data_IF_134749022899
#
_entry.id   IF_134749022899
#
_cell.length_a   1.000
_cell.length_b   1.000
_cell.length_c   1.000
_cell.angle_alpha   90.00
_cell.angle_beta   90.00
_cell.angle_gamma   90.00
#
_symmetry.space_group_name_H-M   'P 1'
#
loop_
_entity.id
_entity.type
_entity.pdbx_description
1 polymer ?
#
# COMPACT_ATOMS: atom_id res chain seq x y z
N UNK A 1 -33.49 -15.88 6.39
CA UNK A 1 -32.03 -15.40 6.43
C UNK A 1 -31.84 -13.76 6.98
N UNK A 2 -31.17 -13.77 8.22
CA UNK A 2 -31.11 -12.70 8.67
C UNK A 2 -30.71 -11.35 7.78
N UNK A 3 -30.84 -10.25 8.04
CA UNK A 3 -29.99 -8.87 7.65
C UNK A 3 -28.62 -9.17 7.55
N UNK A 4 -28.61 -9.51 8.45
CA UNK A 4 -26.66 -9.66 8.76
C UNK A 4 -26.45 -10.44 8.17
N UNK A 5 -26.71 -11.61 8.19
CA UNK A 5 -26.55 -13.02 7.37
C UNK A 5 -26.14 -12.98 5.94
N UNK A 6 -27.12 -12.03 4.94
CA UNK A 6 -27.14 -11.62 3.92
C UNK A 6 -25.91 -11.14 3.79
N UNK A 7 -25.48 -9.99 4.56
CA UNK A 7 -24.14 -8.92 4.57
C UNK A 7 -22.90 -9.78 4.72
N UNK A 8 -22.71 -10.53 5.33
CA UNK A 8 -21.49 -11.23 5.53
C UNK A 8 -21.19 -12.33 4.88
N UNK A 9 -22.39 -13.10 3.67
CA UNK A 9 -22.26 -13.63 2.51
C UNK A 9 -21.38 -13.02 1.60
N UNK A 10 -21.98 -11.61 1.28
CA UNK A 10 -21.53 -10.94 0.45
C UNK A 10 -20.25 -10.00 0.41
N UNK A 11 -19.74 -10.21 2.39
CA UNK A 11 -18.44 -9.86 3.18
C UNK A 11 -17.37 -10.89 2.80
N UNK A 12 -17.86 -11.96 2.75
CA UNK A 12 -16.97 -13.30 2.51
C UNK A 12 -16.21 -13.52 1.18
N UNK A 13 -17.48 -13.13 0.20
CA UNK A 13 -16.69 -13.14 -1.23
C UNK A 13 -15.49 -11.87 -1.50
N UNK A 14 -14.62 -12.67 -1.33
CA UNK A 14 -13.29 -11.87 -1.56
C UNK A 14 -13.49 -10.55 -1.89
N UNK A 15 -13.49 -9.87 -1.85
CA UNK A 15 -13.43 -8.85 -3.09
C UNK A 15 -11.90 -8.60 -3.64
N UNK A 16 -11.55 -8.72 -5.11
CA UNK A 16 -10.44 -8.58 -5.31
C UNK A 16 -10.14 -7.17 -5.27
N UNK A 17 -9.08 -7.16 -4.47
CA UNK A 17 -8.62 -6.05 -4.57
C UNK A 17 -7.90 -5.50 -5.84
N UNK A 18 -7.81 -4.07 -5.85
CA UNK A 18 -7.10 -3.76 -7.26
C UNK A 18 -5.77 -3.52 -7.09
N UNK A 19 -4.97 -3.88 -8.28
CA UNK A 19 -3.71 -3.95 -8.14
C UNK A 19 -3.07 -3.13 -9.42
N UNK A 20 -2.12 -2.28 -9.31
CA UNK A 20 -1.08 -1.72 -10.30
C UNK A 20 -0.09 -2.80 -10.67
N UNK A 21 0.58 -2.07 -11.82
CA UNK A 21 1.66 -2.80 -12.19
C UNK A 21 2.64 -1.93 -12.25
N UNK A 22 3.86 -1.33 -11.93
CA UNK A 22 4.69 -0.23 -12.46
C UNK A 22 6.30 -0.60 -12.49
N UNK A 23 6.94 0.04 -13.47
CA UNK A 23 8.13 -0.14 -13.60
C UNK A 23 8.80 0.80 -12.79
N UNK A 24 9.83 0.56 -12.05
CA UNK A 24 10.92 1.29 -11.03
C UNK A 24 12.21 0.59 -10.93
N UNK A 25 12.62 1.54 -11.41
CA UNK A 25 14.64 0.91 -10.86
C UNK A 25 14.83 -0.27 -12.12
N UNK A 26 14.04 -0.40 -13.56
CA UNK A 26 14.18 -1.32 -14.08
C UNK A 26 13.64 -2.12 -13.98
N UNK A 27 12.56 -2.76 -13.06
CA UNK A 27 12.56 -3.99 -12.02
C UNK A 27 10.98 -3.44 -12.38
N UNK A 28 10.04 -4.67 -12.82
CA UNK A 28 8.42 -4.81 -12.73
C UNK A 28 7.78 -4.79 -11.28
N UNK A 29 6.99 -3.49 -10.74
CA UNK A 29 6.56 -3.65 -9.10
C UNK A 29 5.27 -3.95 -9.55
N UNK A 30 4.40 -4.57 -8.27
CA UNK A 30 2.80 -5.17 -7.91
C UNK A 30 2.22 -4.04 -6.68
N UNK A 31 2.03 -3.41 -7.23
CA UNK A 31 1.04 -2.56 -6.12
C UNK A 31 -0.09 -2.69 -5.84
N UNK A 32 -0.57 -3.26 -4.75
CA UNK A 32 -1.96 -3.38 -4.25
C UNK A 32 -2.65 -2.54 -3.25
N UNK A 33 -4.16 -2.27 -3.39
CA UNK A 33 -4.75 -1.19 -3.02
C UNK A 33 -4.97 -1.56 -1.33
N UNK A 34 -4.53 -0.95 -0.48
CA UNK A 34 -4.44 -1.03 1.20
C UNK A 34 -5.96 -1.35 1.55
N UNK A 35 -6.05 -2.41 2.41
CA UNK A 35 -7.48 -2.40 3.26
C UNK A 35 -7.66 -1.20 4.13
N UNK A 36 -8.74 -1.15 4.54
CA UNK A 36 -8.58 0.06 5.64
C UNK A 36 -7.86 -0.34 6.99
N UNK A 37 -7.80 -1.60 7.12
CA UNK A 37 -7.09 -2.02 8.40
C UNK A 37 -5.21 -1.99 8.05
N UNK A 38 -4.99 -1.97 6.85
CA UNK A 38 -3.69 -1.47 6.35
C UNK A 38 -3.51 -0.32 6.57
N UNK A 39 -4.41 0.58 5.98
CA UNK A 39 -4.05 2.22 5.72
C UNK A 39 -4.01 2.70 7.46
N UNK A 40 -5.13 2.06 8.34
CA UNK A 40 -5.25 2.71 9.59
C UNK A 40 -3.99 1.92 10.37
N UNK A 41 -3.02 0.96 9.86
CA UNK A 41 -1.95 0.58 10.46
C UNK A 41 -0.72 1.70 10.18
N UNK A 42 -0.93 2.27 8.93
CA UNK A 42 0.13 2.90 8.35
C UNK A 42 -0.07 4.31 9.18
N UNK A 43 -0.98 4.48 9.33
CA UNK A 43 -1.26 6.30 10.45
C UNK A 43 -0.64 5.58 11.88
N UNK A 44 -1.10 4.97 12.61
CA UNK A 44 -0.43 4.33 13.68
C UNK A 44 0.95 4.62 13.46
N UNK A 45 1.84 3.62 12.78
CA UNK A 45 2.88 3.76 12.59
C UNK A 45 4.06 5.12 12.22
N UNK A 46 2.84 5.96 11.80
CA UNK A 46 3.52 7.33 11.77
C UNK A 46 3.50 8.41 12.95
N UNK A 47 2.13 7.74 13.70
CA UNK A 47 1.96 8.60 14.85
C UNK A 47 3.27 8.87 15.70
N UNK A 48 3.73 10.18 15.66
CA UNK A 48 4.38 10.45 16.79
C UNK A 48 4.09 11.70 17.82
N UNK A 49 3.55 11.31 19.17
CA UNK A 49 3.18 12.05 19.94
C UNK A 49 1.72 12.60 19.48
N UNK A 50 1.13 13.94 19.12
CA UNK A 50 0.01 14.34 18.92
C UNK A 50 0.35 14.73 17.19
N UNK A 51 1.82 14.42 16.53
CA UNK A 51 1.94 14.60 15.24
C UNK A 51 2.46 13.47 14.38
N UNK A 52 1.91 13.45 13.19
CA UNK A 52 1.66 12.62 11.82
C UNK A 52 3.13 12.46 11.29
N UNK A 53 4.66 11.83 11.76
CA UNK A 53 5.17 11.95 9.89
C UNK A 53 4.85 11.08 9.10
N UNK A 54 4.87 12.25 8.01
CA UNK A 54 4.00 11.60 6.72
C UNK A 54 5.41 10.58 6.25
N UNK A 55 6.48 11.26 6.13
CA UNK A 55 7.51 10.43 5.44
C UNK A 55 7.28 8.62 6.03
N UNK A 56 7.27 8.12 7.33
CA UNK A 56 7.09 7.17 7.90
C UNK A 56 6.04 6.67 7.02
N UNK A 57 4.37 7.53 7.27
CA UNK A 57 3.50 7.04 6.42
C UNK A 57 3.57 6.52 5.16
N UNK A 58 4.43 7.57 4.67
CA UNK A 58 4.46 6.44 2.95
C UNK A 58 5.21 6.01 3.25
N UNK A 59 6.24 5.62 3.70
CA UNK A 59 6.87 4.27 3.61
C UNK A 59 6.40 3.20 4.08
N UNK A 60 5.65 3.34 5.64
CA UNK A 60 4.34 2.51 5.67
C UNK A 60 3.71 1.82 4.39
N UNK A 61 3.18 2.95 4.12
CA UNK A 61 2.10 2.78 2.44
C UNK A 61 2.73 2.24 1.53
N UNK A 62 3.97 2.27 1.31
CA UNK A 62 4.60 1.86 0.33
C UNK A 62 4.88 -0.02 0.63
N UNK A 63 5.41 -0.53 1.64
CA UNK A 63 5.42 -1.35 2.27
C UNK A 63 4.21 -2.24 2.22
N UNK A 64 3.66 -2.02 2.47
CA UNK A 64 2.10 -2.66 2.96
C UNK A 64 1.42 -2.72 1.18
N UNK A 65 1.75 -1.97 0.47
CA UNK A 65 1.07 -2.35 -0.81
C UNK A 65 2.00 -2.69 -1.93
N UNK A 66 3.05 -3.29 -1.55
CA UNK A 66 4.04 -4.09 -2.34
C UNK A 66 4.48 -5.79 -1.54
N UNK A 67 4.41 -5.68 -0.13
CA UNK A 67 4.84 -6.80 0.67
C UNK A 67 4.23 -8.25 0.15
N UNK A 68 3.27 -8.21 -0.84
CA UNK A 68 3.19 -9.43 -1.65
C UNK A 68 4.07 -9.57 -2.58
N UNK A 69 4.79 -8.55 -3.27
CA UNK A 69 6.03 -8.50 -4.18
C UNK A 69 7.11 -8.70 -3.87
N UNK A 70 7.05 -8.00 -2.88
CA UNK A 70 8.58 -7.49 -2.38
C UNK A 70 8.50 -8.24 -0.92
N UNK A 71 10.06 -8.89 -0.75
CA UNK A 71 10.19 -9.29 0.60
C UNK A 71 10.71 -8.40 1.92
N UNK A 72 9.96 -7.41 1.98
CA UNK A 72 10.12 -6.19 2.65
C UNK A 72 10.98 -7.11 4.37
N UNK A 73 10.35 -7.39 4.96
CA UNK A 73 10.74 -8.52 6.40
C UNK A 73 11.50 -9.09 6.11
N UNK A 74 12.74 -9.45 4.73
CA UNK A 74 13.66 -10.76 4.92
C UNK A 74 14.78 -10.29 5.89
N UNK A 75 15.45 -10.97 6.76
CA UNK A 75 16.66 -10.76 7.52
C UNK A 75 17.48 -10.59 7.06
N UNK A 76 18.17 -11.13 6.41
CA UNK A 76 19.24 -10.74 5.58
C UNK A 76 19.22 -9.38 4.45
N UNK A 77 17.93 -9.15 3.97
CA UNK A 77 17.61 -7.67 3.70
C UNK A 77 17.82 -6.57 4.65
N UNK A 78 17.43 -6.87 5.78
CA UNK A 78 17.32 -5.55 6.96
C UNK A 78 18.60 -5.66 7.26
N UNK A 79 19.39 -6.59 7.16
CA UNK A 79 20.61 -6.33 7.74
C UNK A 79 21.90 -5.97 7.27
N UNK A 80 21.79 -5.62 5.71
CA UNK A 80 22.58 -5.26 4.67
C UNK A 80 22.03 -4.00 4.65
N UNK A 81 21.15 -3.63 5.17
CA UNK A 81 20.62 -1.74 4.72
C UNK A 81 20.66 -1.24 6.67
N UNK A 82 21.04 -2.44 7.59
CA UNK A 82 21.03 -1.70 8.62
C UNK A 82 19.65 -1.30 9.58
N UNK A 83 19.15 -2.03 9.35
CA UNK A 83 17.35 -1.31 9.29
C UNK A 83 16.64 -1.80 10.68
N UNK A 84 16.19 -1.56 11.39
CA UNK A 84 15.73 -2.53 12.71
C UNK A 84 14.46 -2.70 11.98
N UNK A 85 13.41 -2.08 11.02
CA UNK A 85 12.27 -2.56 10.64
C UNK A 85 11.85 -2.62 9.46
N UNK A 86 10.97 -3.42 8.51
CA UNK A 86 10.80 -3.06 7.00
C UNK A 86 10.42 -1.79 6.74
N UNK A 87 9.76 -1.22 7.86
CA UNK A 87 9.45 0.48 7.39
C UNK A 87 10.78 1.31 7.03
N UNK A 88 11.66 0.94 7.22
CA UNK A 88 12.72 2.33 7.31
C UNK A 88 13.45 1.76 5.98
N UNK A 89 13.63 0.61 5.50
CA UNK A 89 13.87 0.15 4.33
C UNK A 89 13.74 1.36 3.37
N UNK A 90 12.41 1.60 2.76
CA UNK A 90 11.74 2.12 1.63
C UNK A 90 13.27 3.82 1.21
N UNK A 91 12.89 4.07 2.25
CA UNK A 91 13.78 5.17 2.48
C UNK A 91 15.15 5.05 2.23
N UNK A 92 16.20 3.77 2.61
CA UNK A 92 17.27 3.53 2.28
C UNK A 92 17.75 2.66 0.76
N UNK A 93 16.62 1.83 0.30
CA UNK A 93 16.64 1.35 -0.90
C UNK A 93 16.72 2.47 -1.88
N UNK A 94 15.70 3.40 -1.49
CA UNK A 94 16.29 4.43 -2.71
C UNK A 94 16.18 5.66 -2.12
N UNK A 95 17.70 5.60 -1.59
CA UNK A 95 18.52 6.94 -1.14
C UNK A 95 18.75 7.52 -2.56
N UNK A 96 19.74 6.57 -3.03
CA UNK A 96 20.56 7.04 -4.62
C UNK A 96 19.23 6.97 -5.79
N UNK A 97 17.86 6.83 -5.51
CA UNK A 97 16.98 6.59 -6.91
C UNK A 97 15.94 7.30 -5.96
N UNK A 98 15.51 8.58 -5.54
CA UNK A 98 14.34 9.67 -5.29
C UNK A 98 13.23 9.39 -5.88
N UNK A 99 13.64 9.39 -7.55
CA UNK A 99 12.79 9.56 -8.63
C UNK A 99 12.08 8.23 -8.72
N UNK A 100 12.78 7.40 -7.87
CA UNK A 100 12.24 5.49 -8.03
C UNK A 100 11.26 5.57 -6.94
N UNK A 101 11.42 5.81 -6.05
CA UNK A 101 10.83 5.88 -4.65
C UNK A 101 9.51 7.17 -5.13
N UNK A 102 9.45 8.06 -5.49
CA UNK A 102 8.41 8.91 -5.76
C UNK A 102 7.02 8.26 -6.78
N UNK A 103 7.72 8.01 -8.09
CA UNK A 103 7.34 6.59 -8.86
C UNK A 103 6.27 5.82 -8.36
N UNK A 104 7.22 4.78 -7.41
CA UNK A 104 6.07 3.83 -6.84
C UNK A 104 5.10 4.09 -5.64
N UNK A 105 5.44 5.12 -4.80
CA UNK A 105 4.72 6.30 -4.44
C UNK A 105 3.56 6.88 -5.27
N UNK A 106 3.71 7.21 -6.13
CA UNK A 106 2.41 7.61 -6.77
C UNK A 106 1.67 6.65 -7.54
N UNK A 107 2.40 5.48 -7.81
CA UNK A 107 1.25 4.21 -7.70
C UNK A 107 0.87 3.54 -6.83
N UNK A 108 0.88 3.69 -5.67
CA UNK A 108 0.57 3.65 -4.39
C UNK A 108 -0.59 4.25 -4.51
N UNK A 109 -0.56 5.83 -4.48
CA UNK A 109 -1.67 6.89 -4.28
C UNK A 109 -2.51 6.33 -5.04
N UNK A 110 -2.46 5.97 -6.35
CA UNK A 110 -3.42 5.69 -7.92
C UNK A 110 -4.07 4.38 -7.20
N UNK A 111 -3.30 3.53 -6.75
CA UNK A 111 -4.64 2.18 -6.82
C UNK A 111 -5.62 2.26 -5.70
N UNK A 112 -4.94 3.26 -4.66
CA UNK A 112 -5.72 3.84 -3.02
C UNK A 112 -6.69 4.67 -2.97
N UNK A 113 -6.40 5.98 -4.31
CA UNK A 113 -7.76 7.05 -4.91
C UNK A 113 -8.73 6.40 -5.17
N UNK A 114 -9.71 6.64 -4.52
CA UNK A 114 -11.84 5.90 -4.91
C UNK A 114 -11.84 6.45 -6.16
N UNK A 115 -12.23 5.80 -6.54
CA UNK A 115 -12.90 5.27 -8.28
C UNK A 115 -13.86 7.30 -8.36
N UNK A 116 -12.93 7.57 -9.27
CA UNK A 116 -13.66 9.04 -9.12
C UNK A 116 -14.90 8.87 -9.85
N UNK A 117 -15.75 9.83 -9.69
CA UNK A 117 -17.11 9.78 -9.61
C UNK A 117 -17.93 9.01 -10.75
N UNK A 118 -16.99 9.36 -11.80
CA UNK A 118 -17.28 9.05 -13.27
C UNK A 118 -17.38 7.33 -13.62
N UNK A 119 -16.25 6.65 -12.96
CA UNK A 119 -16.04 5.41 -12.63
C UNK A 119 -17.61 4.74 -12.29
N UNK A 120 -17.91 5.08 -11.36
CA UNK A 120 -19.16 4.57 -10.56
C UNK A 120 -21.04 4.98 -11.48
N UNK A 121 -20.25 6.17 -11.92
CA UNK A 121 -21.79 6.54 -13.11
C UNK A 121 -21.73 5.41 -14.06
N UNK A 122 -20.51 4.58 -14.69
CA UNK A 122 -20.58 3.82 -15.83
C UNK A 122 -20.91 2.50 -15.14
N UNK A 123 -20.92 1.87 -13.99
CA UNK A 123 -20.94 0.98 -13.51
C UNK A 123 -22.63 0.74 -13.26
N UNK A 124 -23.13 1.58 -13.04
CA UNK A 124 -24.86 1.92 -12.25
C UNK A 124 -25.74 2.24 -13.43
N UNK A 125 -25.34 2.30 -15.04
CA UNK A 125 -25.86 2.75 -16.20
C UNK A 125 -26.36 1.33 -16.56
N UNK A 126 -25.46 -0.28 -16.52
CA UNK A 126 -25.54 -1.03 -17.12
C UNK A 126 -26.36 -2.14 -16.35
#
# INVERSE_FOLDING_TARGET
>A
MSKLEKYLAKANEQASRKELIVNVAGDEWKVRQLTLQESRSCERLAEVGDTMDWYRYNDARLVKATEHDFPWNDPALLTAYGVGTKFELPAKLFDAEPESYAKLLDAVRRVNSGVSETEVVDELKN
#
